data_IF_777574334877
#
_entry.id   IF_777574334877
#
_cell.length_a   1.000
_cell.length_b   1.000
_cell.length_c   1.000
_cell.angle_alpha   90.00
_cell.angle_beta   90.00
_cell.angle_gamma   90.00
#
_symmetry.space_group_name_H-M   'P 1'
#
loop_
_entity.id
_entity.type
_entity.pdbx_description
1 polymer ?
#
# COMPACT_ATOMS: atom_id res chain seq x y z
N UNK A 1 -7.86 -34.15 -6.17
CA UNK A 1 -6.53 -33.94 -5.82
C UNK A 1 -6.34 -32.94 -4.62
N UNK A 2 -6.99 -31.78 -4.88
CA UNK A 2 -6.88 -30.56 -4.40
C UNK A 2 -6.89 -30.77 -2.77
N UNK A 3 -8.18 -30.96 -2.14
CA UNK A 3 -8.54 -31.59 -1.10
C UNK A 3 -7.62 -32.84 -0.19
N UNK A 4 -6.77 -33.17 -0.70
CA UNK A 4 -5.71 -34.39 -0.33
C UNK A 4 -4.34 -33.90 -0.28
N UNK A 5 -4.04 -32.29 -0.71
CA UNK A 5 -3.00 -31.06 0.08
C UNK A 5 -3.54 -30.73 0.36
N UNK A 6 -4.59 -29.70 0.65
CA UNK A 6 -5.04 -29.16 1.70
C UNK A 6 -5.09 -29.85 3.11
N UNK A 7 -5.76 -30.67 3.37
CA UNK A 7 -5.29 -31.96 4.50
C UNK A 7 -4.25 -32.22 4.49
N UNK A 8 -3.09 -32.63 3.97
CA UNK A 8 -1.43 -32.80 3.83
C UNK A 8 -0.77 -31.51 4.77
N UNK A 9 -1.27 -30.42 3.98
CA UNK A 9 -0.79 -28.99 4.52
C UNK A 9 -1.01 -28.89 5.84
N UNK A 10 -2.33 -28.80 6.22
CA UNK A 10 -2.82 -29.36 7.78
C UNK A 10 -2.15 -29.75 8.59
N UNK A 11 -1.79 -31.23 8.41
CA UNK A 11 -1.79 -31.78 9.32
C UNK A 11 0.33 -31.96 9.53
N UNK A 12 0.86 -31.01 8.27
CA UNK A 12 2.46 -30.74 7.99
C UNK A 12 2.42 -29.63 9.50
N UNK A 13 1.67 -28.75 9.39
CA UNK A 13 1.64 -27.31 10.00
C UNK A 13 1.28 -28.42 11.57
N UNK A 14 0.48 -28.69 11.96
CA UNK A 14 -0.36 -29.80 12.97
C UNK A 14 0.89 -30.61 13.89
N UNK A 15 1.60 -31.09 13.08
CA UNK A 15 2.77 -32.16 13.43
C UNK A 15 3.65 -31.07 14.28
N UNK A 16 4.04 -29.82 14.02
CA UNK A 16 5.12 -28.86 14.57
C UNK A 16 4.62 -27.65 15.19
N UNK A 17 3.44 -27.15 15.12
CA UNK A 17 2.93 -25.99 15.70
C UNK A 17 2.89 -25.75 16.97
N UNK A 18 2.55 -27.20 17.60
CA UNK A 18 2.76 -26.99 19.14
C UNK A 18 3.79 -27.16 19.92
N UNK A 19 5.33 -27.59 19.31
CA UNK A 19 6.57 -27.07 19.74
C UNK A 19 7.08 -25.91 20.40
N UNK A 20 7.39 -26.28 21.85
CA UNK A 20 7.96 -25.12 22.43
C UNK A 20 8.67 -24.27 21.09
N UNK A 21 9.71 -25.29 20.62
CA UNK A 21 10.85 -24.61 20.42
C UNK A 21 10.61 -23.71 19.19
N UNK A 22 9.34 -24.51 18.44
CA UNK A 22 9.02 -23.95 16.59
C UNK A 22 8.07 -21.88 17.00
N UNK A 23 7.49 -22.37 18.19
CA UNK A 23 6.88 -21.42 18.82
C UNK A 23 7.84 -20.25 19.26
N UNK A 24 8.56 -20.41 19.68
CA UNK A 24 10.12 -19.47 20.90
C UNK A 24 10.81 -18.83 19.38
N UNK A 25 10.75 -19.49 18.30
CA UNK A 25 11.79 -19.08 16.80
C UNK A 25 10.78 -18.11 16.69
N UNK A 26 9.27 -18.08 16.37
CA UNK A 26 8.58 -17.50 15.85
C UNK A 26 8.52 -15.85 16.29
N UNK A 27 8.26 -16.33 17.66
CA UNK A 27 8.11 -14.76 18.87
C UNK A 27 8.93 -14.24 19.32
N UNK A 28 9.98 -14.89 18.91
CA UNK A 28 11.59 -13.66 18.63
C UNK A 28 12.21 -13.48 17.34
N UNK A 29 11.28 -13.30 16.27
CA UNK A 29 11.35 -12.77 15.15
C UNK A 29 12.60 -13.64 14.01
N UNK A 30 12.74 -14.74 14.56
CA UNK A 30 13.77 -16.57 13.90
C UNK A 30 13.12 -16.70 13.09
N UNK A 31 11.69 -16.86 12.55
CA UNK A 31 10.59 -17.16 11.77
C UNK A 31 11.63 -17.41 10.53
N UNK A 32 11.28 -19.25 10.09
CA UNK A 32 11.69 -19.44 8.68
C UNK A 32 10.27 -19.81 7.96
N UNK A 33 10.35 -18.61 7.05
CA UNK A 33 9.21 -19.14 5.94
C UNK A 33 9.16 -20.22 5.32
N UNK A 34 10.14 -20.97 4.83
CA UNK A 34 10.24 -22.30 4.27
C UNK A 34 9.18 -23.07 5.03
N UNK A 35 9.68 -23.01 6.52
CA UNK A 35 8.57 -23.86 7.39
C UNK A 35 7.59 -23.50 7.29
N UNK A 36 6.62 -24.80 6.89
CA UNK A 36 4.69 -24.77 6.76
C UNK A 36 4.72 -24.24 8.34
N UNK A 37 5.01 -24.12 9.44
CA UNK A 37 4.27 -24.40 10.66
C UNK A 37 4.81 -22.74 10.89
N UNK A 38 5.88 -22.02 11.37
CA UNK A 38 6.66 -20.92 11.25
C UNK A 38 5.71 -20.12 10.48
N UNK A 39 5.32 -20.15 9.12
CA UNK A 39 4.73 -19.27 7.94
C UNK A 39 3.16 -19.35 8.51
N UNK A 40 2.51 -20.26 8.88
CA UNK A 40 1.40 -20.09 9.70
C UNK A 40 1.01 -19.55 11.29
N UNK A 41 2.36 -19.50 11.69
CA UNK A 41 2.17 -19.21 12.96
C UNK A 41 2.00 -17.52 12.54
N UNK A 42 3.11 -17.01 11.87
CA UNK A 42 3.56 -15.66 11.31
C UNK A 42 1.94 -14.79 10.51
N UNK A 43 1.44 -15.97 9.78
CA UNK A 43 0.11 -15.38 9.29
C UNK A 43 -1.27 -16.25 9.68
N UNK A 44 -1.04 -16.22 11.00
CA UNK A 44 -2.15 -16.83 12.25
C UNK A 44 -1.95 -15.22 13.22
N UNK A 45 -0.65 -15.16 13.63
CA UNK A 45 -0.53 -13.78 13.87
C UNK A 45 -1.03 -12.76 13.01
N UNK A 46 -0.65 -12.28 12.39
CA UNK A 46 -1.20 -11.24 11.47
C UNK A 46 -2.89 -11.11 11.46
N UNK A 47 -3.34 -12.14 11.04
CA UNK A 47 -4.76 -12.54 10.57
C UNK A 47 -5.43 -12.51 12.34
N UNK A 48 -5.28 -12.53 13.24
CA UNK A 48 -5.45 -12.98 14.95
C UNK A 48 -5.18 -11.85 15.58
N UNK A 49 -3.62 -11.25 15.25
CA UNK A 49 -3.43 -10.81 16.75
C UNK A 49 -3.49 -8.84 16.13
N UNK A 50 -4.44 -9.04 15.30
CA UNK A 50 -5.38 -7.58 15.25
C UNK A 50 -4.45 -6.47 13.83
N UNK A 51 -3.06 -6.93 13.30
CA UNK A 51 -2.57 -6.07 12.38
C UNK A 51 -3.14 -5.98 11.20
N UNK A 52 -3.96 -7.06 10.69
CA UNK A 52 -4.96 -6.67 9.51
C UNK A 52 -6.18 -6.24 9.94
N UNK A 53 -6.36 -6.47 11.25
CA UNK A 53 -7.59 -5.82 11.77
C UNK A 53 -7.39 -4.33 11.78
N UNK A 54 -6.37 -3.71 12.18
CA UNK A 54 -5.93 -2.02 12.50
C UNK A 54 -5.93 -2.02 10.83
N UNK A 55 -5.08 -2.48 9.98
CA UNK A 55 -5.26 -2.03 8.41
C UNK A 55 -6.94 -2.06 7.83
N UNK A 56 -7.53 -3.28 7.96
CA UNK A 56 -8.71 -3.24 7.37
C UNK A 56 -9.82 -2.03 8.12
N UNK A 57 -9.64 -1.46 9.99
CA UNK A 57 -10.23 -0.48 10.18
C UNK A 57 -9.59 0.82 9.68
N UNK A 58 -8.57 1.09 9.54
CA UNK A 58 -7.94 2.55 8.82
C UNK A 58 -8.46 2.63 7.06
N UNK A 59 -8.75 1.13 6.58
CA UNK A 59 -9.37 1.37 5.09
C UNK A 59 -10.48 1.94 4.83
N UNK A 60 -11.08 1.32 5.69
CA UNK A 60 -12.95 1.53 6.02
C UNK A 60 -13.20 3.20 6.57
N UNK A 61 -12.75 3.34 7.39
CA UNK A 61 -12.48 4.56 8.26
C UNK A 61 -12.04 5.40 7.33
N UNK A 62 -10.66 5.69 6.59
CA UNK A 62 -10.14 6.33 5.61
C UNK A 62 -10.95 6.75 3.99
N UNK A 63 -11.78 5.79 4.05
CA UNK A 63 -12.53 5.84 3.18
C UNK A 63 -11.83 5.06 1.76
N UNK A 64 -10.53 4.42 1.92
CA UNK A 64 -10.03 4.36 1.16
C UNK A 64 -10.75 2.73 -0.18
N UNK A 65 -11.45 2.22 1.02
CA UNK A 65 -12.45 1.64 0.70
C UNK A 65 -14.23 2.17 1.31
N UNK A 66 -14.35 2.90 0.35
CA UNK A 66 -14.48 2.57 -1.09
C UNK A 66 -14.00 3.17 -2.36
N UNK A 67 -13.58 4.23 -1.98
CA UNK A 67 -13.11 4.96 -3.39
C UNK A 67 -12.19 4.78 -4.05
N UNK A 68 -11.11 4.22 -3.46
CA UNK A 68 -10.07 3.61 -4.76
C UNK A 68 -10.01 2.35 -5.43
N UNK A 69 -11.02 1.74 -4.57
CA UNK A 69 -11.36 0.00 -4.69
C UNK A 69 -12.73 -0.20 -4.33
N UNK A 70 -13.38 -1.04 -4.67
CA UNK A 70 -14.58 -1.11 -4.58
C UNK A 70 -14.72 -2.23 -2.97
N UNK A 71 -13.89 -3.13 -3.21
CA UNK A 71 -13.71 -3.99 -2.47
C UNK A 71 -11.83 -4.88 -2.21
N UNK A 72 -11.15 -5.23 -1.70
CA UNK A 72 -10.43 -5.49 -0.94
C UNK A 72 -9.67 -6.39 -0.45
N UNK A 73 -9.31 -7.78 -0.53
CA UNK A 73 -8.87 -8.96 0.62
C UNK A 73 -7.54 -9.20 1.05
N UNK A 74 -7.03 -8.57 1.79
CA UNK A 74 -5.50 -8.83 1.99
C UNK A 74 -5.29 -10.11 2.37
N UNK A 75 -4.28 -10.60 1.42
CA UNK A 75 -3.85 -11.94 1.54
C UNK A 75 -2.63 -12.19 1.86
N UNK A 76 -1.69 -11.21 2.09
CA UNK A 76 -0.42 -11.02 2.14
C UNK A 76 -0.22 -9.04 3.10
N UNK A 77 1.05 -9.27 3.65
CA UNK A 77 1.22 -8.49 4.99
C UNK A 77 1.95 -7.74 4.21
N UNK A 78 0.98 -6.56 4.26
CA UNK A 78 2.57 -5.52 3.37
C UNK A 78 3.02 -4.42 4.57
N UNK A 79 4.11 -4.59 4.86
CA UNK A 79 4.97 -3.20 5.96
C UNK A 79 5.43 -1.95 4.75
N UNK A 80 5.32 -1.07 5.44
CA UNK A 80 6.22 0.05 5.02
C UNK A 80 6.61 0.80 6.27
N UNK A 81 8.42 0.79 5.64
CA UNK A 81 9.20 1.14 6.63
C UNK A 81 9.88 3.03 5.95
N UNK A 82 9.53 3.62 6.97
CA UNK A 82 9.79 5.56 6.93
C UNK A 82 11.44 6.01 7.42
N UNK A 83 12.20 6.61 7.11
CA UNK A 83 13.00 6.95 8.13
C UNK A 83 12.67 7.74 8.80
N UNK A 84 13.13 7.80 10.37
CA UNK A 84 12.48 8.78 11.40
C UNK A 84 12.92 10.11 11.28
N UNK A 85 12.19 10.81 11.95
CA UNK A 85 12.08 11.97 11.95
C UNK A 85 13.35 12.49 13.17
N UNK A 86 13.92 13.39 12.98
CA UNK A 86 15.06 13.96 14.50
C UNK A 86 14.21 13.82 15.77
N UNK A 87 12.92 14.18 15.72
CA UNK A 87 12.79 13.64 16.95
C UNK A 87 12.90 12.38 17.53
N UNK A 88 12.04 11.49 16.46
CA UNK A 88 12.04 10.15 16.76
C UNK A 88 13.45 9.22 16.84
N UNK A 89 14.52 9.90 15.79
CA UNK A 89 15.91 9.36 16.07
C UNK A 89 16.15 9.56 16.93
N UNK A 90 16.10 10.91 17.61
CA UNK A 90 16.52 11.18 19.13
C UNK A 90 16.18 10.25 20.35
N UNK A 91 14.86 10.07 20.28
CA UNK A 91 14.13 8.60 21.36
C UNK A 91 14.61 7.17 20.96
N UNK A 92 14.55 6.72 19.77
CA UNK A 92 14.59 5.29 19.70
C UNK A 92 16.30 4.89 19.33
N UNK A 93 17.02 6.00 18.92
CA UNK A 93 18.25 5.73 17.72
C UNK A 93 17.75 5.12 16.97
N UNK A 94 16.99 4.69 16.40
CA UNK A 94 16.76 4.00 15.27
C UNK A 94 16.74 4.98 14.35
N UNK A 95 17.13 4.77 12.80
CA UNK A 95 17.25 5.34 11.38
C UNK A 95 16.40 5.33 10.71
N UNK A 96 15.56 3.74 10.80
CA UNK A 96 13.98 3.40 9.98
C UNK A 96 13.05 3.58 11.01
N UNK A 97 11.67 3.21 10.72
CA UNK A 97 10.61 3.09 11.71
C UNK A 97 9.58 2.45 10.89
N UNK A 98 8.92 1.40 11.51
CA UNK A 98 7.76 1.27 10.53
C UNK A 98 6.91 2.12 10.53
N UNK A 99 5.39 2.43 9.73
CA UNK A 99 4.87 2.72 9.47
C UNK A 99 3.54 1.83 10.00
N UNK A 100 2.73 2.24 10.87
CA UNK A 100 1.60 2.43 10.88
C UNK A 100 0.38 2.48 10.65
N UNK A 101 -0.88 1.88 9.93
CA UNK A 101 -1.68 1.72 8.35
C UNK A 101 -2.60 3.12 8.87
N UNK A 102 -2.10 4.33 8.10
CA UNK A 102 -3.18 5.27 8.36
C UNK A 102 -2.66 7.06 9.20
N UNK A 103 -1.04 6.76 9.47
CA UNK A 103 -0.05 7.35 10.94
C UNK A 103 0.25 8.73 9.74
N UNK A 104 0.24 9.82 10.18
CA UNK A 104 0.43 11.04 9.15
C UNK A 104 2.45 10.94 9.36
N UNK A 105 2.95 10.81 7.69
CA UNK A 105 4.02 11.31 7.79
C UNK A 105 4.37 12.61 7.17
N UNK A 106 5.96 12.91 7.66
CA UNK A 106 6.05 14.48 7.04
C UNK A 106 6.56 14.12 5.22
N UNK A 107 6.14 15.06 4.51
CA UNK A 107 6.57 15.03 3.45
C UNK A 107 8.59 14.87 3.77
N UNK A 108 9.02 15.24 4.26
CA UNK A 108 10.29 15.20 4.33
C UNK A 108 10.78 13.62 4.30
N UNK A 109 9.96 12.87 5.16
CA UNK A 109 9.95 11.11 5.34
C UNK A 109 9.75 10.38 3.96
N UNK A 110 9.50 11.28 3.04
CA UNK A 110 8.79 10.27 1.85
C UNK A 110 9.45 11.09 -0.16
N UNK A 111 10.28 11.99 0.52
CA UNK A 111 11.06 12.53 -0.19
C UNK A 111 11.65 11.39 -1.36
N UNK A 112 12.21 10.48 -0.60
CA UNK A 112 12.93 9.35 -0.69
C UNK A 112 11.85 8.21 -0.99
N UNK A 113 11.54 6.96 -1.94
CA UNK A 113 10.81 6.52 -1.99
C UNK A 113 11.06 5.57 -0.53
N UNK A 114 10.08 5.04 -0.13
CA UNK A 114 9.66 4.40 1.18
C UNK A 114 9.92 2.63 0.81
N UNK A 115 10.91 2.06 2.40
CA UNK A 115 11.11 0.98 2.17
C UNK A 115 10.22 -0.08 2.01
N UNK A 116 9.61 -0.84 0.74
CA UNK A 116 8.38 -1.57 1.15
C UNK A 116 9.04 -2.99 1.69
N UNK A 117 8.19 -3.85 2.52
CA UNK A 117 8.56 -5.20 2.63
C UNK A 117 6.84 -6.05 2.63
N UNK A 118 7.30 -7.41 2.48
CA UNK A 118 5.96 -8.14 2.25
C UNK A 118 5.68 -9.80 3.12
N UNK A 119 5.26 -10.10 4.07
CA UNK A 119 5.21 -11.65 4.21
C UNK A 119 4.18 -12.26 3.66
N UNK A 120 4.67 -13.30 2.73
CA UNK A 120 3.49 -13.73 1.74
C UNK A 120 3.32 -15.41 2.47
N UNK A 121 2.42 -15.85 2.17
CA UNK A 121 1.85 -16.98 2.93
C UNK A 121 1.91 -18.45 2.41
N UNK A 122 1.35 -18.16 0.08
CA UNK A 122 1.99 -18.82 -0.53
C UNK A 122 3.77 -19.31 -0.84
N UNK A 123 3.58 -20.88 -1.67
CA UNK A 123 5.28 -21.22 -1.53
C UNK A 123 5.53 -21.14 -3.10
N UNK A 124 5.11 -20.82 -3.89
CA UNK A 124 5.16 -20.34 -5.62
C UNK A 124 5.49 -19.15 -5.57
N UNK A 125 6.25 -19.21 -6.58
CA UNK A 125 6.48 -17.62 -7.21
C UNK A 125 5.71 -16.62 -8.06
N UNK A 126 4.92 -16.00 -7.49
CA UNK A 126 3.51 -15.20 -8.36
C UNK A 126 3.92 -13.66 -8.56
N UNK A 127 3.77 -13.35 -9.56
CA UNK A 127 4.22 -11.81 -9.88
C UNK A 127 2.59 -11.24 -9.78
N UNK A 128 3.10 -9.76 -8.64
CA UNK A 128 2.35 -8.31 -8.36
C UNK A 128 2.95 -7.00 -8.83
N UNK A 129 1.56 -6.35 -8.68
CA UNK A 129 1.59 -5.22 -9.45
C UNK A 129 1.91 -4.18 -8.53
N UNK A 130 2.55 -2.99 -7.67
CA UNK A 130 2.73 -2.25 -7.37
C UNK A 130 1.96 -0.88 -7.67
N UNK A 131 1.16 -0.15 -6.78
CA UNK A 131 0.85 0.73 -7.26
C UNK A 131 0.42 1.71 -6.02
N UNK A 132 1.33 3.20 -6.24
CA UNK A 132 1.06 4.42 -4.79
C UNK A 132 0.02 5.35 -5.75
N UNK A 133 -1.37 5.55 -4.85
CA UNK A 133 -1.85 6.65 -5.68
C UNK A 133 -2.29 7.20 -4.38
N UNK A 134 -2.68 8.85 -5.07
CA UNK A 134 -3.33 9.83 -3.95
C UNK A 134 -4.60 9.93 -4.60
N UNK A 135 -5.95 9.62 -4.14
CA UNK A 135 -6.97 9.86 -4.67
C UNK A 135 -7.51 11.51 -4.02
N UNK A 136 -6.90 12.44 -3.37
CA UNK A 136 -7.22 13.81 -2.60
C UNK A 136 -6.70 14.74 -3.31
N UNK A 137 -6.47 14.71 -4.69
CA UNK A 137 -5.62 15.46 -5.41
C UNK A 137 -6.99 16.69 -6.20
N UNK A 138 -7.06 17.76 -5.79
CA UNK A 138 -8.01 18.61 -6.03
C UNK A 138 -8.04 18.82 -7.59
N UNK A 139 -8.91 18.90 -8.13
CA UNK A 139 -9.75 19.25 -9.30
C UNK A 139 -10.71 20.18 -9.39
N UNK A 140 -9.78 21.47 -9.94
CA UNK A 140 -10.34 22.83 -9.87
C UNK A 140 -11.42 23.05 -11.21
N UNK A 141 -11.26 22.53 -12.07
CA UNK A 141 -12.08 22.54 -13.53
C UNK A 141 -13.49 21.69 -12.81
N UNK A 142 -13.31 20.60 -12.80
CA UNK A 142 -14.70 19.79 -11.79
C UNK A 142 -15.11 20.00 -10.43
N UNK A 143 -14.66 20.82 -9.91
CA UNK A 143 -14.90 20.97 -8.54
C UNK A 143 -14.95 19.87 -7.45
N UNK A 144 -14.21 18.66 -7.52
CA UNK A 144 -13.88 17.20 -7.36
C UNK A 144 -12.44 16.95 -6.72
N UNK A 145 -12.58 16.20 -6.38
CA UNK A 145 -10.69 14.70 -6.41
C UNK A 145 -10.73 14.51 -7.70
N UNK A 146 -9.54 14.03 -7.71
CA UNK A 146 -8.79 13.29 -8.91
C UNK A 146 -7.76 12.24 -8.44
N UNK A 147 -7.63 11.28 -8.96
CA UNK A 147 -6.48 9.92 -8.24
C UNK A 147 -5.55 11.09 -9.17
N UNK A 148 -4.04 10.48 -8.75
CA UNK A 148 -2.91 10.70 -9.03
C UNK A 148 -1.88 9.57 -8.76
N UNK A 149 -1.09 9.20 -9.72
CA UNK A 149 -0.36 7.82 -9.57
C UNK A 149 1.02 8.69 -9.27
N UNK A 150 1.21 8.06 -7.88
CA UNK A 150 2.71 8.34 -7.47
C UNK A 150 3.76 7.38 -7.92
N UNK A 151 4.16 5.99 -7.95
CA UNK A 151 4.61 5.15 -8.46
C UNK A 151 3.75 3.56 -8.78
N UNK A 152 4.51 3.08 -9.58
CA UNK A 152 3.71 2.10 -10.59
C UNK A 152 5.36 1.07 -11.03
N UNK A 153 5.02 -0.26 -10.56
CA UNK A 153 5.91 -0.98 -10.91
C UNK A 153 4.93 -2.62 -10.95
N UNK A 154 5.01 -3.28 -12.30
CA UNK A 154 4.53 -4.44 -12.49
C UNK A 154 5.88 -5.39 -12.31
N UNK A 155 4.99 -6.70 -12.28
CA UNK A 155 5.92 -7.63 -12.93
C UNK A 155 7.00 -8.21 -11.28
N UNK A 156 6.59 -8.05 -10.10
CA UNK A 156 7.34 -8.27 -8.74
C UNK A 156 7.09 -9.66 -8.41
N UNK A 157 7.92 -10.17 -8.72
CA UNK A 157 8.06 -11.82 -7.92
C UNK A 157 8.66 -12.23 -6.50
N UNK A 158 7.42 -12.13 -5.96
CA UNK A 158 7.17 -12.83 -4.53
C UNK A 158 6.34 -13.88 -4.20
N UNK A 159 7.59 -14.94 -3.35
CA UNK A 159 7.42 -15.97 -2.50
C UNK A 159 6.79 -15.85 -0.98
N UNK A 160 6.78 -16.69 -0.43
CA UNK A 160 6.72 -17.53 0.97
C UNK A 160 8.43 -17.04 1.40
N UNK A 161 9.14 -17.17 0.86
CA UNK A 161 10.54 -17.18 0.85
C UNK A 161 11.22 -16.05 0.35
N UNK A 162 10.43 -14.78 -0.59
CA UNK A 162 11.28 -13.77 -0.25
C UNK A 162 10.93 -13.36 0.74
N UNK A 163 12.38 -12.64 0.77
CA UNK A 163 13.13 -11.97 2.17
C UNK A 163 13.56 -10.14 1.77
N UNK A 164 13.56 -9.34 2.63
CA UNK A 164 14.12 -8.02 2.34
C UNK A 164 12.73 -6.80 1.77
N UNK A 165 13.77 -5.83 1.47
CA UNK A 165 12.98 -5.03 0.39
C UNK A 165 12.71 -5.31 -0.93
N UNK A 166 11.77 -5.11 -0.97
CA UNK A 166 11.09 -4.98 -2.45
C UNK A 166 11.95 -4.40 -3.53
N UNK A 167 12.29 -4.60 -4.43
CA UNK A 167 13.03 -3.78 -5.63
C UNK A 167 11.98 -3.39 -6.02
N UNK A 168 11.92 -2.08 -6.43
CA UNK A 168 10.50 -1.10 -6.81
C UNK A 168 11.08 -0.02 -7.91
N UNK A 169 12.27 -0.38 -8.18
CA UNK A 169 12.84 0.78 -9.50
C UNK A 169 12.96 0.10 -10.50
N UNK A 170 13.33 1.29 -11.48
CA UNK A 170 13.08 0.94 -12.93
C UNK A 170 11.75 0.58 -13.77
N UNK A 171 11.11 0.88 -13.66
CA UNK A 171 9.78 1.13 -14.22
C UNK A 171 9.35 2.69 -14.61
N UNK A 172 8.22 2.44 -13.61
CA UNK A 172 7.91 4.03 -13.38
C UNK A 172 8.01 5.00 -12.31
N UNK A 173 8.99 6.34 -12.60
CA UNK A 173 10.13 7.10 -11.61
C UNK A 173 8.61 7.37 -10.81
N UNK A 174 9.00 7.23 -9.61
CA UNK A 174 9.08 7.62 -8.11
C UNK A 174 8.56 9.19 -8.09
N UNK A 175 7.08 9.44 -7.70
CA UNK A 175 6.99 10.88 -7.64
C UNK A 175 6.73 11.28 -5.97
N UNK A 176 7.36 11.71 -5.36
CA UNK A 176 6.92 11.96 -3.93
C UNK A 176 5.87 12.51 -3.92
N UNK A 177 5.17 12.34 -2.58
CA UNK A 177 3.90 13.24 -1.78
C UNK A 177 4.44 14.47 -1.70
N UNK A 178 2.66 14.69 -2.38
CA UNK A 178 3.27 16.60 -2.85
C UNK A 178 1.98 17.20 -2.45
N UNK A 179 1.18 17.14 -1.01
CA UNK A 179 -0.50 18.04 -0.89
C UNK A 179 0.04 19.04 -0.83
N UNK A 180 -0.99 19.79 -1.63
CA UNK A 180 -1.21 21.21 -1.66
C UNK A 180 -1.25 21.90 -0.52
N UNK A 181 -0.93 23.27 -0.92
CA UNK A 181 -0.96 24.09 0.23
C UNK A 181 -2.40 24.71 0.16
N UNK A 182 -2.94 24.46 1.85
CA UNK A 182 -4.13 24.59 1.96
C UNK A 182 -5.65 23.80 1.52
N UNK A 183 -5.21 22.53 1.03
CA UNK A 183 -6.19 21.60 1.29
C UNK A 183 -6.09 20.36 2.52
N UNK A 184 -7.06 19.68 2.65
CA UNK A 184 -7.09 19.27 3.77
C UNK A 184 -6.11 17.89 3.51
N UNK A 185 -5.61 16.91 4.60
CA UNK A 185 -4.30 16.23 4.40
C UNK A 185 -4.99 15.11 3.11
N UNK A 186 -3.63 14.42 2.55
CA UNK A 186 -3.93 13.57 1.35
C UNK A 186 -3.97 12.00 2.07
N UNK A 187 -4.41 11.20 1.38
CA UNK A 187 -4.54 9.61 1.76
C UNK A 187 -3.31 9.18 0.62
N UNK A 188 -2.61 8.38 0.90
CA UNK A 188 -1.19 7.74 0.30
C UNK A 188 -1.93 6.14 0.37
N UNK A 189 -2.17 5.59 -0.52
CA UNK A 189 -2.48 4.18 -0.28
C UNK A 189 -1.44 3.11 -1.19
N UNK A 190 -0.93 2.58 -0.85
CA UNK A 190 0.03 1.53 -1.46
C UNK A 190 -0.51 0.54 -1.51
N UNK A 191 -0.86 -0.37 -3.00
CA UNK A 191 -1.29 -1.55 -3.36
C UNK A 191 -0.37 -2.25 -3.50
N UNK A 192 -0.60 -3.66 -3.18
CA UNK A 192 0.42 -4.66 -4.06
C UNK A 192 -0.95 -6.27 -4.77
N UNK A 193 -1.00 -6.07 -5.60
CA UNK A 193 -1.92 -6.51 -6.32
C UNK A 193 -1.50 -7.98 -7.24
N UNK A 194 -2.17 -8.84 -6.86
CA UNK A 194 -1.40 -10.27 -7.46
C UNK A 194 -1.85 -10.19 -9.16
N UNK A 195 -0.96 -10.56 -10.08
CA UNK A 195 -0.84 -10.65 -11.42
C UNK A 195 -1.91 -11.99 -11.62
N UNK A 196 -2.57 -12.14 -12.73
CA UNK A 196 -3.56 -13.51 -13.65
C UNK A 196 -2.43 -14.50 -13.91
N UNK A 197 -2.95 -15.58 -13.25
CA UNK A 197 -2.17 -16.97 -13.44
C UNK A 197 -2.21 -17.31 -14.76
N UNK A 198 -0.27 -18.32 -15.03
CA UNK A 198 -0.45 -18.31 -16.41
C UNK A 198 -1.69 -19.22 -17.21
N UNK A 199 -2.08 -19.94 -16.48
CA UNK A 199 -2.73 -21.07 -17.34
C UNK A 199 -4.71 -20.44 -17.22
N UNK A 200 -4.77 -19.31 -16.81
CA UNK A 200 -5.64 -18.59 -16.83
C UNK A 200 -6.53 -19.40 -15.33
N UNK A 201 -6.48 -20.03 -14.96
CA UNK A 201 -6.93 -21.32 -13.53
C UNK A 201 -6.02 -20.78 -12.32
N UNK A 202 -6.84 -20.48 -11.70
CA UNK A 202 -6.59 -19.86 -10.20
C UNK A 202 -5.68 -20.46 -9.16
N UNK A 203 -5.11 -19.54 -8.12
CA UNK A 203 -4.02 -19.98 -7.78
C UNK A 203 -4.31 -20.64 -6.76
N UNK A 204 -3.85 -22.32 -7.30
CA UNK A 204 -4.39 -23.28 -6.64
C UNK A 204 -3.56 -24.33 -5.65
N UNK A 205 -3.34 -25.04 -4.60
CA UNK A 205 -2.30 -26.17 -3.97
C UNK A 205 -2.24 -26.71 -5.04
N UNK A 206 -2.55 -27.01 -6.09
CA UNK A 206 -2.35 -28.14 -6.95
C UNK A 206 -0.86 -27.12 -8.03
N UNK A 207 -1.46 -25.72 -8.20
CA UNK A 207 -0.31 -25.06 -8.99
C UNK A 207 0.86 -24.84 -7.92
N UNK A 208 0.59 -24.35 -6.90
CA UNK A 208 1.85 -24.27 -5.85
C UNK A 208 2.48 -25.45 -5.52
N UNK A 209 2.01 -27.22 -5.86
CA UNK A 209 3.29 -27.84 -5.40
C UNK A 209 3.42 -28.70 -7.04
N UNK A 210 3.29 -28.29 -7.71
CA UNK A 210 4.04 -28.44 -9.37
C UNK A 210 4.67 -27.15 -9.74
N UNK A 211 4.85 -26.08 -9.23
CA UNK A 211 5.56 -25.48 -9.21
C UNK A 211 6.85 -25.13 -9.19
N UNK A 212 7.82 -24.83 -10.03
CA UNK A 212 9.55 -24.81 -10.20
C UNK A 212 9.83 -23.64 -9.08
N UNK A 213 10.78 -23.58 -8.07
CA UNK A 213 11.03 -22.18 -7.60
C UNK A 213 12.21 -21.63 -8.19
N UNK A 214 11.70 -20.40 -7.89
CA UNK A 214 12.29 -18.96 -9.07
C UNK A 214 10.95 -19.23 -10.66
N UNK A 215 10.54 -19.95 -10.78
CA UNK A 215 9.87 -19.40 -12.11
C UNK A 215 8.52 -19.22 -11.85
N UNK A 216 7.77 -17.95 -12.05
CA UNK A 216 6.90 -17.59 -12.15
C UNK A 216 5.24 -18.29 -12.05
N UNK A 217 4.67 -18.48 -11.74
CA UNK A 217 2.92 -19.20 -11.71
C UNK A 217 2.75 -17.96 -12.24
N UNK A 218 2.75 -17.05 -12.67
CA UNK A 218 1.78 -15.73 -12.95
C UNK A 218 2.15 -15.35 -14.11
N UNK A 219 1.45 -14.54 -14.96
CA UNK A 219 1.66 -13.97 -16.49
C UNK A 219 2.35 -12.78 -15.76
N UNK A 220 3.39 -12.48 -17.16
CA UNK A 220 4.14 -11.36 -17.23
C UNK A 220 3.08 -10.23 -17.97
N UNK A 221 2.87 -8.91 -17.22
CA UNK A 221 2.05 -8.11 -18.23
C UNK A 221 2.98 -7.40 -18.19
N UNK A 222 2.99 -6.63 -19.60
CA UNK A 222 3.99 -5.81 -20.70
C UNK A 222 2.85 -4.00 -20.25
N UNK A 223 3.20 -3.75 -18.92
CA UNK A 223 2.29 -2.79 -18.69
C UNK A 223 3.48 -1.59 -18.63
N UNK A 224 2.95 -0.41 -20.07
CA UNK A 224 3.76 0.78 -20.15
C UNK A 224 4.52 1.70 -18.92
N UNK A 225 5.18 2.49 -18.83
CA UNK A 225 5.67 2.87 -17.87
C UNK A 225 4.44 4.48 -17.96
N UNK A 226 3.82 4.88 -17.14
CA UNK A 226 3.02 6.08 -17.05
C UNK A 226 3.96 7.17 -17.29
N UNK A 227 3.62 7.97 -17.85
CA UNK A 227 4.29 9.46 -18.03
C UNK A 227 3.85 10.39 -17.56
N UNK A 228 4.62 11.37 -16.84
CA UNK A 228 3.94 12.02 -15.94
C UNK A 228 2.66 13.15 -16.08
N UNK A 229 2.46 13.33 -17.41
CA UNK A 229 1.30 13.84 -17.76
C UNK A 229 0.32 12.77 -17.36
N UNK A 230 -0.17 11.82 -17.50
CA UNK A 230 -1.09 10.75 -17.93
C UNK A 230 -1.10 10.64 -15.91
N UNK A 231 -0.54 10.83 -15.17
CA UNK A 231 -0.38 10.07 -13.94
C UNK A 231 -1.77 11.40 -12.74
N UNK A 232 -1.80 12.16 -13.55
CA UNK A 232 -3.18 12.92 -13.21
C UNK A 232 -4.31 12.30 -13.51
N UNK A 233 -5.70 12.24 -13.35
CA UNK A 233 -6.76 11.59 -13.53
C UNK A 233 -6.26 9.68 -13.74
N UNK A 234 -5.39 9.18 -12.76
CA UNK A 234 -5.82 7.71 -12.62
C UNK A 234 -6.61 6.81 -12.37
N UNK A 235 -7.16 6.47 -13.10
CA UNK A 235 -8.60 5.51 -13.13
C UNK A 235 -7.93 3.70 -12.53
N UNK A 236 -7.74 3.98 -10.82
CA UNK A 236 -7.06 2.87 -10.31
C UNK A 236 -8.06 1.18 -10.87
N UNK A 237 -9.57 1.64 -10.54
CA UNK A 237 -10.61 0.72 -10.84
C UNK A 237 -10.77 0.01 -12.58
N UNK A 238 -9.96 1.47 -13.21
CA UNK A 238 -10.50 0.51 -15.02
C UNK A 238 -8.74 -0.30 -15.07
N UNK A 239 -8.00 0.69 -14.37
CA UNK A 239 -6.31 -0.13 -14.49
C UNK A 239 -6.53 -1.62 -13.92
N UNK A 240 -6.71 -2.07 -12.63
CA UNK A 240 -7.22 -3.25 -12.45
C UNK A 240 -7.96 -4.03 -13.24
N UNK A 241 -9.29 -3.84 -13.38
CA UNK A 241 -9.97 -4.15 -14.80
C UNK A 241 -9.03 -4.44 -16.54
N UNK A 242 -8.23 -3.88 -16.87
CA UNK A 242 -7.99 -3.65 -17.97
C UNK A 242 -6.85 -4.85 -17.94
N UNK A 243 -6.33 -4.96 -16.87
CA UNK A 243 -4.61 -5.95 -16.88
C UNK A 243 -5.16 -7.33 -16.21
N UNK A 244 -6.37 -7.78 -15.51
CA UNK A 244 -6.96 -8.54 -14.97
C UNK A 244 -6.31 -8.71 -13.49
N UNK A 245 -5.86 -7.73 -12.91
CA UNK A 245 -5.37 -7.76 -11.56
C UNK A 245 -6.87 -7.90 -10.84
N UNK A 246 -6.22 -9.31 -10.25
CA UNK A 246 -7.99 -9.42 -8.86
C UNK A 246 -7.56 -9.23 -7.37
N UNK A 247 -8.56 -8.26 -7.28
CA UNK A 247 -8.42 -7.80 -5.31
C UNK A 247 -8.97 -8.89 -4.07
N UNK A 248 -9.99 -9.83 -5.46
CA UNK A 248 -10.74 -11.02 -4.42
C UNK A 248 -9.96 -12.30 -3.93
N UNK A 249 -9.20 -12.88 -5.02
CA UNK A 249 -8.10 -13.94 -4.42
C UNK A 249 -6.99 -13.40 -3.67
N UNK A 250 -6.66 -12.06 -3.54
CA UNK A 250 -5.70 -11.65 -2.56
C UNK A 250 -5.12 -9.92 -3.09
N UNK A 251 -4.08 -9.83 -2.27
CA UNK A 251 -3.02 -8.94 -2.54
C UNK A 251 -2.62 -8.06 -1.38
N UNK A 252 -2.15 -7.19 -0.89
CA UNK A 252 -1.64 -6.39 0.28
C UNK A 252 -2.06 -5.15 0.11
N UNK A 253 -2.20 -4.12 0.94
CA UNK A 253 -2.57 -2.87 0.84
C UNK A 253 -1.66 -2.11 2.42
N UNK A 254 -1.28 -1.00 2.43
CA UNK A 254 -0.74 -0.40 3.06
C UNK A 254 -1.07 1.10 2.75
N UNK A 255 -1.42 2.67 3.83
CA UNK A 255 -1.28 3.53 3.71
C UNK A 255 -0.83 4.54 4.79
N UNK A 256 -0.81 5.91 4.36
CA UNK A 256 -0.28 6.65 5.50
C UNK A 256 -1.07 7.62 4.74
N UNK A 257 -0.89 8.79 5.55
CA UNK A 257 -1.32 10.53 5.39
C UNK A 257 -0.36 11.29 5.18
N UNK A 258 -0.40 12.66 4.76
CA UNK A 258 0.11 13.60 5.02
C UNK A 258 -0.27 14.88 4.82
N UNK A 259 0.19 15.77 5.52
CA UNK A 259 -0.32 17.18 5.51
C UNK A 259 0.81 18.03 4.54
N UNK A 260 0.23 19.22 3.75
CA UNK A 260 1.21 20.31 3.63
C UNK A 260 2.24 20.94 4.27
N UNK A 261 3.75 20.74 4.31
CA UNK A 261 4.80 21.64 4.86
C UNK A 261 5.41 22.22 3.38
N UNK A 262 6.50 23.20 4.66
CA UNK A 262 7.43 23.95 3.47
C UNK A 262 8.30 23.05 2.67
N UNK A 263 8.50 21.60 2.72
CA UNK A 263 9.60 20.45 1.91
C UNK A 263 8.75 20.47 0.85
N UNK A 264 7.13 20.75 0.44
CA UNK A 264 6.63 20.25 -0.59
C UNK A 264 7.00 21.35 -1.27
N UNK A 265 6.97 22.35 -1.08
CA UNK A 265 7.27 23.26 -2.12
C UNK A 265 9.05 23.27 -2.64
N UNK A 266 9.70 22.63 -1.77
CA UNK A 266 10.74 21.99 -2.80
C UNK A 266 10.51 21.08 -3.34
N UNK A 267 9.85 19.97 -3.77
CA UNK A 267 9.19 18.89 -4.81
C UNK A 267 8.59 19.55 -5.84
N UNK A 268 7.48 20.31 -5.63
CA UNK A 268 7.19 21.49 -6.28
C UNK A 268 8.34 22.02 -7.28
N UNK A 269 9.36 22.81 -7.22
CA UNK A 269 10.59 23.70 -7.53
C UNK A 269 11.33 22.34 -7.93
N UNK A 270 11.97 21.55 -7.25
CA UNK A 270 13.40 20.72 -7.81
C UNK A 270 13.08 18.96 -8.66
N UNK A 271 11.51 18.43 -8.19
CA UNK A 271 11.08 17.58 -8.97
C UNK A 271 9.85 17.62 -10.06
N UNK A 272 8.73 18.45 -9.92
CA UNK A 272 8.24 18.48 -10.81
C UNK A 272 8.37 19.67 -11.81
N UNK A 273 9.02 20.71 -11.73
CA UNK A 273 9.14 21.87 -11.98
C UNK A 273 8.43 22.82 -12.25
N UNK A 274 7.25 23.07 -11.40
CA UNK A 274 6.09 23.22 -11.91
C UNK A 274 6.10 24.14 -10.86
N UNK A 275 4.69 25.06 -11.27
CA UNK A 275 4.36 26.38 -9.44
C UNK A 275 3.26 25.29 -9.02
N UNK A 276 3.73 26.03 -7.77
CA UNK A 276 2.55 25.38 -6.60
C UNK A 276 1.25 26.06 -6.42
N UNK A 277 0.78 25.56 -6.59
CA UNK A 277 -0.53 25.86 -6.74
C UNK A 277 -0.88 25.92 -5.06
N UNK A 278 -1.79 26.81 -4.90
CA UNK A 278 -2.17 27.58 -3.40
C UNK A 278 -3.73 27.35 -3.15
N UNK A 279 -4.55 26.66 -2.40
CA UNK A 279 -5.69 26.53 -1.97
C UNK A 279 -6.12 28.23 -1.40
N UNK A 280 -7.14 28.79 -0.98
CA UNK A 280 -7.27 29.47 0.07
C UNK A 280 -8.13 28.37 0.66
N UNK A 281 -8.93 29.14 2.23
CA UNK A 281 -9.98 28.62 3.04
C UNK A 281 -11.12 29.20 1.82
N UNK A 282 -12.36 28.45 2.06
CA UNK A 282 -13.42 29.01 1.26
C UNK A 282 -13.80 30.40 2.21
N UNK A 283 -14.04 31.12 1.43
CA UNK A 283 -14.76 32.85 2.63
C UNK A 283 -16.26 32.04 3.46
N UNK A 284 -15.72 32.12 5.02
CA UNK A 284 -17.20 31.93 5.96
C UNK A 284 -18.11 33.25 5.32
N UNK A 285 -19.41 32.59 5.23
CA UNK A 285 -20.06 33.63 5.08
C UNK A 285 -20.50 33.79 6.62
N UNK A 286 -20.47 35.35 6.82
CA UNK A 286 -20.76 36.35 7.81
C UNK A 286 -22.26 36.39 8.07
N UNK A 287 -23.23 35.13 8.88
CA UNK A 287 -24.27 35.55 9.32
C UNK A 287 -25.32 36.71 9.28
N UNK A 288 -24.44 37.71 9.98
CA UNK A 288 -24.44 38.98 10.44
C UNK A 288 -24.49 40.27 9.24
N UNK A 289 -23.36 39.83 7.96
CA UNK A 289 -23.47 40.52 6.95
C UNK A 289 -24.27 41.80 6.93
N UNK A 290 -25.72 41.18 6.50
CA UNK A 290 -26.64 42.18 6.45
C UNK A 290 -27.06 43.25 7.84
N UNK A 291 -27.25 42.64 9.07
CA UNK A 291 -27.18 43.39 10.27
C UNK A 291 -25.85 44.42 10.62
N UNK A 292 -24.57 44.52 9.93
CA UNK A 292 -23.45 45.08 10.31
C UNK A 292 -23.89 46.19 9.14
N UNK A 293 -24.11 45.74 8.07
CA UNK A 293 -24.70 46.98 7.02
C UNK A 293 -26.11 47.73 7.62
N UNK A 294 -26.88 47.58 8.32
CA UNK A 294 -28.28 47.97 9.22
C UNK A 294 -27.31 49.53 9.73
N UNK A 295 -27.48 50.75 9.44
CA UNK A 295 -27.34 51.52 10.39
C UNK A 295 -27.93 51.50 12.28
N UNK A 296 -27.14 51.58 13.12
CA UNK A 296 -27.38 50.58 14.72
C UNK A 296 -28.52 51.58 15.04
N UNK A 297 -28.87 52.75 14.50
CA UNK A 297 -29.71 53.76 15.02
C UNK A 297 -30.38 54.81 13.92
N UNK A 298 -31.72 55.00 14.30
CA UNK A 298 -32.34 55.74 13.37
C UNK A 298 -32.86 57.27 14.24
#
# INVERSE_FOLDING_TARGET
MEKKREKLKILEVQSKVNLPAVRWEVDNAMADMTNPAHRHLVEHKWRKDGDLDLLMERLHQMHVIPDVLPDLRPTIDVHVVAQTTSRERVQTKKMRTTVVPGTFLLPGQTVKPLHVYANVFHTDTRLYTMLLVDPDVPDEENQTFRTYLHWLKPNIPLSATTRGRIDLDGHTPYIPPHPQQGTPYHRYVLLLLPQPPLDGVTHSLNAEARAEPGVPTSTTLDIPPVEPAERANFDVRAFVQRWGLDTIPGGGAHMWREVWNSRVSKIYKNVLKELEPRFGRPPKEDPYLEYKEKKRYI
#
